data_IF_396520928878
#
_entry.id   IF_396520928878
#
_cell.length_a   1.000
_cell.length_b   1.000
_cell.length_c   1.000
_cell.angle_alpha   90.00
_cell.angle_beta   90.00
_cell.angle_gamma   90.00
#
_symmetry.space_group_name_H-M   'P 1'
#
loop_
_entity.id
_entity.type
_entity.pdbx_description
1 polymer ?
#
# COMPACT_ATOMS: atom_id res chain seq x y z
N UNK A 1 5.55 -16.74 -9.98
CA UNK A 1 5.74 -15.68 -9.24
C UNK A 1 6.05 -15.89 -7.96
N UNK A 2 6.98 -15.68 -7.27
CA UNK A 2 6.59 -15.83 -5.59
C UNK A 2 5.73 -14.52 -5.28
N UNK A 3 5.41 -14.84 -4.60
CA UNK A 3 4.03 -13.21 -3.78
C UNK A 3 4.28 -13.77 -2.50
N UNK A 4 4.70 -12.63 -1.99
CA UNK A 4 3.98 -12.46 -0.38
C UNK A 4 3.08 -11.58 -0.59
N UNK A 5 1.36 -12.09 0.21
CA UNK A 5 0.48 -11.53 -0.32
C UNK A 5 0.29 -10.57 1.60
N UNK A 6 -0.50 -9.64 1.84
CA UNK A 6 -0.71 -9.21 3.08
C UNK A 6 -2.25 -8.74 3.42
N UNK A 7 -3.36 -9.65 4.23
CA UNK A 7 -4.38 -9.26 4.67
C UNK A 7 -4.62 -8.22 5.66
N UNK A 8 -5.22 -7.10 5.23
CA UNK A 8 -4.78 -6.13 5.99
C UNK A 8 -5.73 -5.36 7.01
N UNK A 9 -6.98 -6.66 7.10
CA UNK A 9 -8.43 -6.17 7.71
C UNK A 9 -7.88 -5.84 9.18
N UNK A 10 -6.59 -6.06 9.91
CA UNK A 10 -6.61 -5.94 11.46
C UNK A 10 -5.47 -4.77 10.73
N UNK A 11 -5.31 -4.45 10.28
CA UNK A 11 -3.75 -3.13 10.06
C UNK A 11 -2.45 -3.82 10.05
N UNK A 12 -1.76 -2.98 10.55
CA UNK A 12 0.19 -3.28 10.25
C UNK A 12 0.65 -2.76 11.20
N UNK A 13 1.23 -3.00 11.91
CA UNK A 13 2.64 -2.45 12.81
C UNK A 13 4.25 -3.23 12.27
N UNK A 14 4.85 -2.55 12.78
CA UNK A 14 6.37 -3.22 12.42
C UNK A 14 6.48 -4.66 13.29
N UNK A 15 6.27 -4.48 14.69
CA UNK A 15 6.33 -5.81 15.18
C UNK A 15 5.11 -7.10 14.29
N UNK A 16 4.02 -6.77 14.04
CA UNK A 16 3.18 -7.63 13.11
C UNK A 16 3.85 -7.91 11.72
N UNK A 17 4.64 -7.49 11.25
CA UNK A 17 5.51 -7.37 9.84
C UNK A 17 6.42 -8.64 10.42
N UNK A 18 7.41 -8.18 11.21
CA UNK A 18 8.32 -9.09 11.35
C UNK A 18 7.94 -10.16 12.02
N UNK A 19 6.95 -10.80 12.66
CA UNK A 19 6.11 -11.61 13.26
C UNK A 19 5.40 -12.88 11.88
N UNK A 20 5.02 -12.00 11.19
CA UNK A 20 4.10 -12.48 9.61
C UNK A 20 5.29 -13.00 8.91
N UNK A 21 6.55 -12.46 8.83
CA UNK A 21 7.52 -12.64 8.17
C UNK A 21 8.13 -14.02 8.02
N UNK A 22 8.69 -13.78 9.77
CA UNK A 22 9.27 -15.10 10.07
C UNK A 22 8.13 -16.13 9.97
N UNK A 23 6.98 -16.48 10.92
CA UNK A 23 6.06 -17.52 10.17
C UNK A 23 6.14 -17.87 9.42
N UNK A 24 5.96 -16.78 8.26
CA UNK A 24 5.69 -16.88 6.89
C UNK A 24 7.52 -18.15 6.22
N UNK A 25 8.06 -18.24 7.14
CA UNK A 25 9.17 -18.47 6.36
C UNK A 25 10.77 -18.22 6.36
N UNK A 26 11.20 -16.58 6.88
CA UNK A 26 12.33 -15.86 6.96
C UNK A 26 12.80 -16.19 7.44
N UNK A 27 14.25 -16.50 7.78
CA UNK A 27 15.44 -16.74 8.40
C UNK A 27 15.45 -15.37 9.50
N UNK A 28 15.12 -16.19 10.92
CA UNK A 28 15.50 -15.00 12.20
C UNK A 28 16.99 -14.70 12.04
N UNK A 29 17.99 -15.39 11.78
CA UNK A 29 18.92 -15.13 11.46
C UNK A 29 19.28 -14.30 11.00
N UNK A 30 18.65 -13.85 9.78
CA UNK A 30 19.13 -12.25 8.97
C UNK A 30 19.37 -11.09 9.64
N UNK A 31 18.00 -11.25 11.34
CA UNK A 31 18.52 -10.05 11.64
C UNK A 31 19.49 -9.62 12.53
N UNK A 32 20.61 -10.11 12.09
CA UNK A 32 22.00 -10.48 13.32
C UNK A 32 22.06 -8.77 12.71
N UNK A 33 22.60 -8.07 11.49
CA UNK A 33 23.16 -6.82 11.16
C UNK A 33 22.33 -6.11 12.53
N UNK A 34 21.08 -6.17 12.56
CA UNK A 34 20.33 -5.25 13.56
C UNK A 34 21.11 -5.32 15.12
N UNK A 35 20.90 -6.28 15.67
CA UNK A 35 21.26 -6.74 16.66
C UNK A 35 23.37 -6.59 17.75
N UNK A 36 23.59 -6.37 16.20
CA UNK A 36 25.10 -6.61 16.49
C UNK A 36 25.39 -4.75 16.89
N UNK A 37 24.69 -3.76 16.12
CA UNK A 37 24.69 -2.38 15.91
C UNK A 37 23.58 -1.92 16.95
N UNK A 38 22.40 -1.94 17.45
CA UNK A 38 21.41 -1.69 18.40
C UNK A 38 21.87 -1.85 19.52
N UNK A 39 22.47 -3.01 19.89
CA UNK A 39 22.75 -3.60 21.58
C UNK A 39 21.47 -3.63 21.48
N UNK A 40 20.66 -4.26 20.82
CA UNK A 40 19.11 -4.95 21.25
C UNK A 40 18.89 -6.23 20.93
N UNK A 41 18.10 -7.09 21.41
CA UNK A 41 17.73 -8.27 20.32
C UNK A 41 16.30 -8.48 20.34
N UNK A 42 16.36 -9.32 18.79
CA UNK A 42 14.84 -10.07 19.05
C UNK A 42 14.43 -10.80 19.91
N UNK A 43 13.04 -10.97 20.36
CA UNK A 43 12.64 -12.06 21.33
C UNK A 43 11.46 -12.73 20.16
N UNK A 44 11.66 -13.59 19.88
CA UNK A 44 10.20 -14.18 18.70
C UNK A 44 9.56 -15.12 19.30
N UNK A 45 8.45 -15.36 19.80
CA UNK A 45 7.97 -16.53 20.36
C UNK A 45 6.07 -16.75 19.82
N UNK A 46 5.33 -17.48 20.29
CA UNK A 46 4.44 -17.84 19.82
C UNK A 46 3.37 -17.66 21.22
N UNK A 47 2.57 -16.83 20.18
CA UNK A 47 1.25 -16.48 21.36
C UNK A 47 -0.18 -17.08 20.74
N UNK A 48 -1.03 -16.91 21.50
CA UNK A 48 -2.36 -16.82 21.53
C UNK A 48 -3.21 -15.95 21.20
N UNK A 49 -3.58 -15.44 20.05
CA UNK A 49 -4.30 -14.25 19.80
C UNK A 49 -6.00 -15.24 19.72
N UNK A 50 -6.91 -14.56 20.29
CA UNK A 50 -8.11 -15.34 19.85
C UNK A 50 -7.88 -16.81 19.34
N UNK A 51 -7.43 -17.88 19.60
CA UNK A 51 -7.47 -18.80 19.11
C UNK A 51 -6.26 -19.29 17.77
N UNK A 52 -5.39 -18.00 17.40
CA UNK A 52 -5.07 -18.18 16.35
C UNK A 52 -3.44 -18.27 16.71
N UNK A 53 -2.44 -19.52 16.71
CA UNK A 53 -1.10 -19.16 17.31
C UNK A 53 -0.40 -18.20 16.30
N UNK A 54 0.26 -17.00 16.84
CA UNK A 54 0.78 -16.08 16.01
C UNK A 54 2.14 -15.68 16.87
N UNK A 55 3.21 -15.00 15.78
CA UNK A 55 4.53 -14.77 16.12
C UNK A 55 4.47 -13.19 16.60
N UNK A 56 4.87 -13.23 17.77
CA UNK A 56 5.09 -12.28 18.36
C UNK A 56 6.64 -11.52 18.39
N UNK A 57 6.85 -10.47 18.24
CA UNK A 57 8.40 -10.29 18.35
C UNK A 57 8.42 -9.14 18.78
N UNK A 58 8.85 -8.97 19.84
CA UNK A 58 9.57 -7.43 20.84
C UNK A 58 11.08 -7.43 20.74
N UNK A 59 11.54 -6.12 20.60
CA UNK A 59 12.86 -5.77 20.20
C UNK A 59 12.95 -5.21 21.85
N UNK A 60 14.13 -6.09 22.32
CA UNK A 60 14.53 -5.55 23.97
C UNK A 60 15.85 -5.14 24.07
N UNK A 61 15.72 -4.21 24.78
CA UNK A 61 17.36 -3.84 25.36
C UNK A 61 18.48 -4.81 25.80
N UNK A 62 19.30 -4.82 25.53
CA UNK A 62 20.32 -5.50 26.37
C UNK A 62 20.47 -4.71 27.29
N UNK A 63 21.05 -5.74 28.46
CA UNK A 63 20.97 -5.52 30.14
C UNK A 63 21.95 -3.93 30.28
N UNK A 64 22.85 -3.83 29.29
CA UNK A 64 23.80 -2.76 29.43
C UNK A 64 23.23 -1.36 29.36
N UNK A 65 22.32 -1.33 28.31
CA UNK A 65 22.00 -0.43 27.92
C UNK A 65 20.47 -0.06 29.03
N UNK A 66 19.55 -1.22 29.29
CA UNK A 66 18.57 -0.80 30.62
C UNK A 66 18.71 -0.42 31.39
N UNK A 67 20.42 -0.87 31.83
CA UNK A 67 20.95 0.11 32.94
C UNK A 67 21.06 1.82 32.74
N UNK A 68 21.57 1.93 31.50
CA UNK A 68 21.36 3.37 30.95
C UNK A 68 20.31 3.93 31.02
N UNK A 69 19.75 3.64 30.94
CA UNK A 69 17.88 3.88 30.81
C UNK A 69 17.48 4.05 31.79
N UNK A 70 17.86 3.51 32.69
CA UNK A 70 17.58 3.65 34.58
C UNK A 70 17.91 4.88 34.72
N UNK A 71 19.71 4.65 34.62
CA UNK A 71 20.81 6.17 35.30
C UNK A 71 19.99 7.61 34.56
N UNK A 72 19.66 7.63 33.17
CA UNK A 72 19.00 8.88 32.48
C UNK A 72 17.39 9.26 33.23
N UNK A 73 16.74 8.18 33.58
CA UNK A 73 15.25 8.32 34.32
C UNK A 73 15.71 8.92 35.80
N UNK A 74 16.31 8.68 36.36
CA UNK A 74 16.88 9.00 38.01
C UNK A 74 17.82 10.35 38.07
N UNK A 75 18.30 10.79 37.24
CA UNK A 75 18.76 12.30 36.77
C UNK A 75 18.03 13.06 37.27
N UNK A 76 16.94 13.57 37.23
CA UNK A 76 16.26 14.32 36.90
C UNK A 76 15.19 15.17 38.16
N UNK A 77 15.51 14.34 39.22
CA UNK A 77 14.62 14.85 40.66
C UNK A 77 15.82 15.50 41.75
N UNK A 78 15.95 16.78 41.23
CA UNK A 78 17.30 17.98 42.14
C UNK A 78 16.30 19.20 42.01
N UNK A 79 15.41 19.50 42.97
CA UNK A 79 14.77 20.62 42.91
C UNK A 79 13.53 21.40 44.05
N UNK A 80 14.10 21.29 44.88
CA UNK A 80 13.84 22.20 46.06
C UNK A 80 12.20 22.34 46.10
N UNK A 81 12.00 21.97 47.65
CA UNK A 81 10.84 21.88 48.44
C UNK A 81 10.60 23.30 48.55
N UNK A 82 9.26 23.43 47.98
CA UNK A 82 8.60 24.65 48.91
C UNK A 82 7.37 23.87 49.48
N UNK A 83 6.83 23.72 51.09
CA UNK A 83 5.81 23.26 51.55
C UNK A 83 4.56 24.49 51.47
N UNK A 84 3.47 24.30 51.00
CA UNK A 84 2.46 25.36 51.73
C UNK A 84 1.00 24.39 51.56
N UNK A 85 1.07 24.37 52.69
CA UNK A 85 -0.44 23.44 53.22
C UNK A 85 -1.54 24.39 52.91
N UNK A 86 -2.59 23.81 52.48
CA UNK A 86 -4.02 24.42 52.02
C UNK A 86 -4.51 23.02 51.97
N UNK A 87 -5.59 22.55 52.92
CA UNK A 87 -6.88 21.96 52.94
C UNK A 87 -8.24 22.78 52.44
N UNK A 88 -8.18 21.76 51.51
CA UNK A 88 -9.82 21.91 50.69
C UNK A 88 -9.89 20.59 50.66
N UNK A 89 -11.10 20.00 51.11
CA UNK A 89 -11.44 18.92 50.83
C UNK A 89 -13.02 18.92 49.90
N UNK A 90 -13.07 18.10 48.40
CA UNK A 90 -13.77 17.95 48.04
C UNK A 90 -13.88 16.58 47.92
N UNK A 91 -15.14 15.85 48.33
CA UNK A 91 -15.30 14.63 47.61
C UNK A 91 -16.13 14.67 46.43
N UNK A 92 -15.43 13.88 44.97
CA UNK A 92 -16.30 13.53 44.34
C UNK A 92 -15.25 12.48 43.59
N UNK A 93 -15.66 10.79 44.44
CA UNK A 93 -15.40 9.70 43.76
C UNK A 93 -15.49 9.55 42.17
N UNK A 94 -14.62 9.29 41.30
CA UNK A 94 -14.82 8.52 39.92
C UNK A 94 -13.38 7.54 40.14
N UNK A 95 -13.47 5.90 40.24
CA UNK A 95 -12.60 5.74 40.73
C UNK A 95 -12.54 5.17 39.26
N UNK A 96 -11.56 5.05 38.56
CA UNK A 96 -11.75 4.35 37.07
C UNK A 96 -10.23 4.06 37.31
N UNK A 97 -10.66 2.21 37.94
CA UNK A 97 -9.68 1.13 37.91
C UNK A 97 -9.09 0.82 36.36
N UNK A 98 -7.79 1.05 35.98
CA UNK A 98 -7.40 0.74 35.27
C UNK A 98 -6.43 -0.20 35.03
N UNK A 99 -6.32 -1.16 36.27
CA UNK A 99 -5.72 -2.43 36.45
C UNK A 99 -5.46 -3.39 35.43
N UNK A 100 -4.15 -3.05 34.38
CA UNK A 100 -4.38 -4.16 33.77
C UNK A 100 -3.14 -5.18 34.17
N UNK A 101 -3.57 -6.57 34.24
CA UNK A 101 -2.85 -7.25 34.99
C UNK A 101 -1.65 -7.56 33.85
N UNK A 102 -0.72 -6.91 34.25
CA UNK A 102 0.80 -7.52 33.74
C UNK A 102 1.26 -8.24 34.49
N UNK A 103 1.15 -9.72 34.45
CA UNK A 103 1.53 -10.90 34.68
C UNK A 103 3.16 -11.16 34.12
N UNK A 104 3.84 -10.37 34.37
CA UNK A 104 5.32 -10.63 33.69
C UNK A 104 6.50 -10.74 34.87
N UNK A 105 6.96 -12.33 35.11
CA UNK A 105 7.78 -12.57 35.70
C UNK A 105 8.76 -12.52 35.12
N UNK A 106 9.38 -11.47 34.38
CA UNK A 106 10.80 -11.96 33.34
C UNK A 106 11.28 -10.41 33.31
N UNK A 107 12.55 -10.16 33.96
CA UNK A 107 13.23 -9.01 34.17
C UNK A 107 13.98 -8.40 32.92
N UNK A 108 13.08 -8.14 31.67
CA UNK A 108 13.41 -7.64 30.66
C UNK A 108 12.96 -6.36 30.31
N UNK A 109 13.69 -5.08 29.75
CA UNK A 109 13.00 -3.68 29.75
C UNK A 109 12.61 -3.48 27.79
N UNK A 110 11.80 -3.28 27.84
CA UNK A 110 10.97 -3.82 26.38
C UNK A 110 11.68 -2.65 26.00
N UNK A 111 12.23 -2.19 24.52
CA UNK A 111 12.62 -1.05 23.57
C UNK A 111 11.69 -0.02 23.18
N UNK A 112 10.40 -0.34 24.11
CA UNK A 112 9.14 0.59 23.14
C UNK A 112 9.12 1.58 23.45
N UNK A 113 9.46 3.01 22.64
CA UNK A 113 9.17 3.79 23.00
C UNK A 113 10.70 4.91 24.05
N UNK A 114 11.50 3.83 23.83
CA UNK A 114 12.54 3.77 25.13
C UNK A 114 13.76 4.12 23.88
N UNK A 115 14.62 5.28 24.39
CA UNK A 115 15.76 5.93 22.82
C UNK A 115 15.90 7.24 23.27
N UNK A 116 16.85 7.85 22.44
CA UNK A 116 16.64 9.05 22.21
C UNK A 116 15.99 9.56 21.16
N UNK A 117 15.31 11.04 21.10
CA UNK A 117 14.71 11.09 20.00
C UNK A 117 15.91 12.01 18.90
N UNK A 118 15.91 11.25 17.95
CA UNK A 118 17.00 11.18 16.46
C UNK A 118 16.35 12.19 15.60
N UNK A 119 17.52 12.69 15.16
CA UNK A 119 17.45 13.50 13.74
C UNK A 119 16.47 12.39 12.94
N UNK A 120 16.29 12.64 11.14
CA UNK A 120 16.24 11.67 10.26
C UNK A 120 17.86 11.48 9.62
N UNK A 121 18.46 12.63 9.67
CA UNK A 121 19.83 12.21 9.60
C UNK A 121 20.59 10.93 10.37
N UNK A 122 20.47 11.42 11.82
CA UNK A 122 20.98 10.26 12.69
C UNK A 122 20.70 9.17 12.53
N UNK A 123 19.58 8.51 12.10
CA UNK A 123 18.94 7.29 11.80
C UNK A 123 19.46 6.84 11.02
N UNK A 124 19.38 7.44 9.39
CA UNK A 124 20.50 6.78 8.32
C UNK A 124 21.71 6.79 8.73
N UNK A 125 22.29 7.61 9.36
CA UNK A 125 24.11 6.85 9.87
C UNK A 125 24.12 5.82 10.25
N UNK A 126 22.94 5.53 11.43
CA UNK A 126 22.78 4.35 12.45
C UNK A 126 22.45 3.05 10.80
N UNK A 127 21.43 3.01 10.13
CA UNK A 127 21.34 2.71 9.14
C UNK A 127 22.58 2.17 8.03
N UNK A 128 23.27 3.19 7.96
CA UNK A 128 24.53 2.94 7.27
C UNK A 128 26.12 2.25 8.12
N UNK A 129 25.82 2.31 9.19
CA UNK A 129 26.66 1.81 9.87
C UNK A 129 26.61 0.12 10.22
N UNK A 130 25.29 -0.03 9.87
CA UNK A 130 24.56 -1.58 10.06
C UNK A 130 25.51 -2.46 8.95
N UNK A 131 25.95 -2.54 7.90
CA UNK A 131 26.84 -2.85 7.07
C UNK A 131 26.19 -3.69 6.27
N UNK A 132 24.70 -3.27 5.98
CA UNK A 132 24.00 -3.63 5.27
C UNK A 132 23.76 -4.02 3.41
N UNK A 133 23.86 -4.81 3.03
CA UNK A 133 23.94 -5.36 1.45
C UNK A 133 23.27 -4.08 0.85
N UNK A 134 23.56 -3.57 -0.12
CA UNK A 134 23.24 -2.72 -0.61
C UNK A 134 21.79 -2.69 -1.20
N UNK A 135 21.59 -3.62 -1.48
CA UNK A 135 19.74 -3.57 -1.62
C UNK A 135 18.84 -3.11 -0.49
N UNK A 136 18.82 -3.24 0.67
CA UNK A 136 18.70 -3.66 1.97
C UNK A 136 18.47 -2.38 2.24
N UNK A 137 20.37 -1.83 2.34
CA UNK A 137 20.83 -0.44 2.93
C UNK A 137 19.62 0.73 2.15
N UNK A 138 19.06 0.27 0.54
CA UNK A 138 18.42 1.05 -0.10
C UNK A 138 16.70 1.23 0.63
N UNK A 139 16.43 -0.01 0.49
CA UNK A 139 14.83 -0.04 0.71
C UNK A 139 14.87 0.40 2.27
N UNK A 140 15.70 0.46 3.65
CA UNK A 140 15.88 0.48 4.43
C UNK A 140 15.97 2.55 4.78
N UNK A 141 16.58 3.10 3.82
CA UNK A 141 16.43 4.32 3.52
C UNK A 141 15.19 4.96 3.32
N UNK A 142 14.68 4.03 2.32
CA UNK A 142 13.72 4.56 1.50
C UNK A 142 12.62 4.67 2.40
N UNK A 143 12.25 3.74 3.35
CA UNK A 143 11.23 3.60 4.16
C UNK A 143 11.45 4.76 5.34
N UNK A 144 12.59 4.68 5.90
CA UNK A 144 12.62 6.16 6.44
C UNK A 144 12.89 7.40 6.19
N UNK A 145 12.41 7.65 4.77
CA UNK A 145 12.35 8.65 3.75
C UNK A 145 10.63 8.94 3.68
N UNK A 146 10.26 7.94 3.87
CA UNK A 146 8.42 7.95 3.69
C UNK A 146 8.09 8.38 5.07
N UNK A 147 8.99 7.84 6.21
CA UNK A 147 8.56 8.12 7.46
C UNK A 147 8.78 9.93 7.55
N UNK A 148 9.86 10.02 7.57
CA UNK A 148 10.80 11.29 7.71
C UNK A 148 9.75 12.24 6.97
N UNK A 149 9.47 12.17 5.62
CA UNK A 149 8.65 12.87 4.45
C UNK A 149 7.21 13.43 5.52
N UNK A 150 6.69 12.50 5.94
CA UNK A 150 5.62 12.47 6.24
C UNK A 150 5.49 12.92 8.08
N UNK A 151 6.29 12.70 8.58
CA UNK A 151 6.74 13.82 10.15
C UNK A 151 7.11 15.04 9.62
N UNK A 152 7.85 15.33 8.06
CA UNK A 152 8.23 16.46 8.26
C UNK A 152 7.19 17.76 7.64
N UNK A 153 6.37 16.95 6.83
CA UNK A 153 4.64 17.35 6.19
C UNK A 153 3.63 17.85 7.82
N UNK A 154 4.23 16.74 8.74
CA UNK A 154 2.80 16.81 9.71
C UNK A 154 3.50 18.54 10.41
N UNK A 155 4.80 18.16 10.61
CA UNK A 155 5.51 19.35 11.46
C UNK A 155 5.70 20.77 10.66
N UNK A 156 5.18 20.92 9.23
CA UNK A 156 5.76 21.57 8.57
C UNK A 156 7.07 22.35 8.25
N UNK A 157 8.33 21.30 8.58
CA UNK A 157 9.47 21.50 8.82
C UNK A 157 10.34 20.79 7.97
N UNK A 158 11.51 21.39 7.39
CA UNK A 158 12.78 20.57 6.64
C UNK A 158 12.76 18.62 6.74
N UNK A 159 12.86 17.97 5.82
CA UNK A 159 13.34 16.83 6.78
C UNK A 159 14.70 16.87 6.78
N UNK A 160 15.64 17.62 6.82
CA UNK A 160 16.83 17.11 7.66
C UNK A 160 16.82 17.96 9.13
N UNK A 161 16.06 18.93 9.31
CA UNK A 161 16.05 19.21 10.64
C UNK A 161 14.82 18.66 11.21
N UNK A 162 13.86 17.13 10.94
CA UNK A 162 12.55 16.94 11.16
C UNK A 162 13.41 15.63 12.60
N UNK A 163 12.42 15.96 13.88
CA UNK A 163 13.18 15.08 14.59
C UNK A 163 11.95 14.25 14.43
N UNK A 164 12.16 12.57 14.74
CA UNK A 164 11.66 11.69 15.19
C UNK A 164 11.25 10.98 16.53
N UNK A 165 10.05 11.63 16.95
CA UNK A 165 9.39 11.64 18.17
C UNK A 165 9.31 10.13 18.90
N UNK A 166 8.51 9.21 17.36
CA UNK A 166 8.50 7.77 17.92
C UNK A 166 9.35 6.87 17.42
N UNK A 167 9.41 6.92 15.62
CA UNK A 167 9.86 6.21 14.95
C UNK A 167 11.85 6.39 14.98
N UNK A 168 12.42 7.58 15.60
CA UNK A 168 13.61 7.09 15.47
C UNK A 168 14.36 6.18 17.26
N UNK A 169 13.34 5.78 17.70
CA UNK A 169 13.85 4.43 19.01
C UNK A 169 13.99 3.57 18.31
N UNK A 170 14.22 2.77 18.77
CA UNK A 170 15.58 1.61 18.63
C UNK A 170 14.60 0.46 18.01
N UNK A 171 13.61 0.62 18.63
CA UNK A 171 12.55 -0.68 18.52
C UNK A 171 12.25 -0.46 16.84
N UNK A 172 11.62 0.78 16.20
CA UNK A 172 11.33 1.20 15.45
C UNK A 172 12.81 1.08 14.35
N UNK A 173 13.70 1.18 14.51
CA UNK A 173 14.88 1.17 13.24
C UNK A 173 15.16 -0.81 13.50
N UNK A 174 15.15 -1.18 14.30
CA UNK A 174 14.91 -2.53 14.48
C UNK A 174 13.84 -2.90 13.23
N UNK A 175 12.61 -2.40 13.86
CA UNK A 175 11.40 -2.82 12.93
C UNK A 175 11.68 -2.79 11.29
N UNK A 176 11.74 -1.74 11.10
CA UNK A 176 11.78 -0.76 9.54
C UNK A 176 13.11 -1.89 9.00
N UNK A 177 14.41 -1.54 9.67
CA UNK A 177 15.39 -2.72 9.37
C UNK A 177 15.26 -4.09 9.06
N UNK A 178 14.65 -4.67 10.37
CA UNK A 178 14.16 -6.32 10.04
C UNK A 178 13.45 -6.62 9.11
N UNK A 179 12.65 -5.82 9.01
CA UNK A 179 11.25 -6.26 7.60
C UNK A 179 12.26 -5.84 6.22
N UNK A 180 12.89 -5.20 6.54
CA UNK A 180 13.58 -4.99 5.05
C UNK A 180 14.63 -6.19 4.70
N UNK A 181 15.38 -6.99 5.52
CA UNK A 181 16.63 -7.64 5.72
C UNK A 181 15.84 -9.28 5.74
N UNK A 182 14.17 -9.44 6.52
CA UNK A 182 13.56 -10.61 5.96
C UNK A 182 12.52 -10.68 4.97
N UNK A 183 12.13 -9.39 3.86
CA UNK A 183 11.72 -9.26 2.57
C UNK A 183 13.04 -9.52 1.68
N UNK A 184 14.15 -9.57 2.12
CA UNK A 184 15.24 -10.20 1.11
C UNK A 184 15.70 -11.60 1.53
N UNK A 185 15.56 -12.09 2.19
CA UNK A 185 15.37 -13.23 2.86
C UNK A 185 15.12 -14.07 2.38
N UNK A 186 13.26 -13.34 2.22
CA UNK A 186 12.41 -14.04 1.31
C UNK A 186 12.56 -14.71 -0.16
N UNK A 187 13.19 -13.16 -0.59
CA UNK A 187 13.16 -12.73 -1.90
C UNK A 187 11.57 -12.74 -2.97
N UNK A 188 10.74 -12.42 -2.12
CA UNK A 188 9.68 -12.39 -3.66
C UNK A 188 9.47 -11.32 -4.61
N UNK A 189 8.93 -12.35 -5.80
CA UNK A 189 9.02 -11.39 -7.07
C UNK A 189 8.08 -10.03 -7.19
N UNK A 190 7.01 -10.25 -6.18
CA UNK A 190 6.20 -8.83 -5.76
C UNK A 190 5.31 -9.04 -4.41
N UNK A 191 5.63 -7.88 -3.43
CA UNK A 191 4.55 -7.93 -2.23
C UNK A 191 2.93 -7.21 -2.68
N UNK A 192 1.90 -8.12 -1.82
CA UNK A 192 0.84 -7.20 -2.49
C UNK A 192 -0.05 -7.01 -0.84
N UNK A 193 -0.59 -6.01 -0.57
CA UNK A 193 -1.66 -5.95 0.51
C UNK A 193 -2.99 -5.84 0.35
N UNK A 194 -3.98 -6.24 0.88
CA UNK A 194 -5.45 -6.02 0.50
C UNK A 194 -5.53 -4.63 1.59
N UNK A 195 -6.78 -3.60 1.20
CA UNK A 195 -7.07 -2.44 1.78
C UNK A 195 -6.47 -2.76 3.34
N UNK A 196 -6.19 -1.43 3.49
CA UNK A 196 -5.48 -1.65 5.45
C UNK A 196 -6.48 -1.53 6.27
N UNK A 197 -7.13 -1.57 7.39
CA UNK A 197 -7.90 -0.69 8.54
C UNK A 197 -6.97 -0.18 9.45
N UNK A 198 -7.30 0.89 9.48
CA UNK A 198 -6.71 2.20 10.42
C UNK A 198 -7.06 1.67 11.92
N UNK A 199 -8.53 1.19 12.17
CA UNK A 199 -9.10 0.98 13.50
C UNK A 199 -9.77 2.65 13.52
N UNK A 200 -10.45 3.47 14.77
CA UNK A 200 -11.03 3.81 15.04
C UNK A 200 -10.72 4.88 16.18
N UNK A 201 -11.63 5.51 16.67
CA UNK A 201 -10.98 6.26 17.99
C UNK A 201 -9.77 7.34 18.01
N UNK A 202 -9.16 7.42 19.36
CA UNK A 202 -8.04 8.13 18.98
C UNK A 202 -6.77 7.79 20.28
N UNK A 203 -5.82 8.71 19.79
CA UNK A 203 -4.27 7.77 20.23
C UNK A 203 -4.07 8.98 20.78
N UNK A 204 -3.03 8.63 22.24
CA UNK A 204 -2.39 9.21 22.72
C UNK A 204 -0.87 9.61 22.32
N UNK A 205 -0.13 10.47 21.99
CA UNK A 205 0.87 10.70 21.01
C UNK A 205 2.09 11.65 21.73
N UNK A 206 3.09 11.83 21.68
CA UNK A 206 4.21 13.04 22.30
C UNK A 206 3.41 14.17 21.87
N UNK A 207 2.57 14.99 21.06
CA UNK A 207 2.06 15.67 21.22
C UNK A 207 0.77 16.37 21.28
N UNK A 208 0.49 15.13 22.39
CA UNK A 208 -1.43 15.13 22.40
C UNK A 208 -2.17 14.06 22.28
N UNK A 209 -3.74 14.04 22.04
CA UNK A 209 -4.45 12.83 21.44
C UNK A 209 -5.01 13.52 20.04
N UNK A 210 -5.13 12.38 19.24
CA UNK A 210 -5.18 12.24 18.18
C UNK A 210 -5.92 11.46 17.31
N UNK A 211 -6.85 12.19 16.33
CA UNK A 211 -8.11 10.85 15.65
C UNK A 211 -6.95 10.13 15.02
N UNK A 212 -7.46 8.52 14.90
CA UNK A 212 -7.20 7.75 14.15
C UNK A 212 -7.72 7.91 12.78
N UNK A 213 -7.19 7.76 11.39
CA UNK A 213 -5.91 7.80 11.26
C UNK A 213 -4.77 8.28 12.00
N UNK A 214 -3.58 8.29 12.44
CA UNK A 214 -2.87 9.31 12.75
C UNK A 214 -2.51 10.23 11.82
N UNK A 215 -2.08 11.70 11.69
CA UNK A 215 -1.53 12.35 10.56
C UNK A 215 -0.41 11.96 9.73
N UNK A 216 0.77 11.31 10.51
CA UNK A 216 1.84 10.84 9.82
C UNK A 216 0.67 9.16 9.07
N UNK A 217 0.20 8.67 9.49
CA UNK A 217 -0.30 7.55 8.70
C UNK A 217 -1.54 8.11 7.04
N UNK A 218 -1.81 9.15 7.64
CA UNK A 218 -2.70 9.64 6.53
C UNK A 218 -1.76 10.59 5.53
N UNK A 219 -0.57 11.03 5.63
CA UNK A 219 0.38 11.26 4.88
C UNK A 219 1.11 10.60 4.31
N UNK A 220 1.92 9.33 4.75
CA UNK A 220 2.15 8.12 3.92
C UNK A 220 1.10 7.34 3.50
N UNK A 221 -0.11 7.36 3.44
CA UNK A 221 -1.45 6.79 2.86
C UNK A 221 -1.82 7.35 1.23
N UNK A 222 -1.91 8.61 1.45
CA UNK A 222 -1.32 9.56 0.77
C UNK A 222 -0.44 9.76 -0.80
N UNK A 223 0.29 8.66 -0.45
CA UNK A 223 1.58 8.26 -1.41
C UNK A 223 1.73 7.27 -1.61
N UNK A 224 0.74 6.32 -1.30
CA UNK A 224 0.75 4.74 -1.15
C UNK A 224 0.11 4.34 -2.59
N UNK A 225 0.32 3.06 -2.66
CA UNK A 225 -0.34 2.48 -3.92
C UNK A 225 -1.21 0.93 -3.41
N UNK A 226 -2.04 1.56 -2.04
CA UNK A 226 -2.80 0.90 -1.37
C UNK A 226 -4.11 1.24 -0.59
N UNK A 227 -5.11 0.95 -0.21
CA UNK A 227 -6.22 1.62 0.14
C UNK A 227 -6.25 1.25 1.52
N UNK A 228 -6.84 2.84 2.34
CA UNK A 228 -7.31 2.55 3.72
C UNK A 228 -8.63 1.86 3.62
N UNK A 229 -9.15 1.63 4.94
CA UNK A 229 -9.89 1.24 5.44
C UNK A 229 -10.63 1.37 6.68
N UNK A 230 -11.65 1.77 7.12
CA UNK A 230 -12.33 2.09 8.39
C UNK A 230 -12.19 0.80 9.21
N UNK A 231 -11.73 0.71 10.82
CA UNK A 231 -11.62 -0.09 11.62
C UNK A 231 -12.63 -1.22 12.31
N UNK A 232 -11.95 -2.48 12.02
CA UNK A 232 -13.45 -2.98 12.92
C UNK A 232 -13.18 -2.78 14.76
N UNK A 233 -12.55 -1.99 15.37
CA UNK A 233 -12.06 -1.98 16.59
C UNK A 233 -11.77 -0.14 17.11
N UNK A 234 -12.23 0.37 18.20
CA UNK A 234 -11.46 1.68 18.40
C UNK A 234 -10.39 1.83 19.48
N UNK A 235 -9.24 2.07 18.11
CA UNK A 235 -7.44 1.50 18.16
C UNK A 235 -6.96 1.60 16.78
N UNK A 236 -5.85 2.17 17.62
CA UNK A 236 -4.77 2.27 15.99
C UNK A 236 -4.33 1.00 16.01
N UNK A 237 -4.85 0.45 14.73
CA UNK A 237 -4.41 -0.56 13.92
C UNK A 237 -3.09 -0.70 12.68
N UNK A 238 -3.34 0.69 12.50
CA UNK A 238 -2.16 0.84 10.89
C UNK A 238 -1.27 2.25 11.67
N UNK A 239 -0.01 1.93 12.10
CA UNK A 239 0.87 2.54 12.53
C UNK A 239 1.86 3.15 11.66
N UNK A 240 2.28 4.64 11.93
CA UNK A 240 3.01 4.72 10.77
C UNK A 240 4.51 4.05 10.54
N UNK A 241 5.11 3.49 11.15
CA UNK A 241 5.91 2.33 10.67
C UNK A 241 5.43 1.07 9.83
N UNK A 242 4.53 0.66 10.05
CA UNK A 242 3.81 -0.10 9.47
C UNK A 242 3.16 -0.11 7.74
N UNK A 243 2.64 1.05 8.09
CA UNK A 243 2.46 1.99 7.02
C UNK A 243 3.46 2.11 5.82
N UNK A 244 4.39 2.59 6.10
CA UNK A 244 5.36 3.18 5.37
C UNK A 244 6.82 1.92 5.03
N UNK A 245 6.41 0.60 5.58
CA UNK A 245 7.13 -0.18 5.16
C UNK A 245 6.11 -1.10 3.93
N UNK A 246 4.75 -1.10 4.35
CA UNK A 246 3.78 -0.98 3.18
C UNK A 246 3.94 -0.74 1.92
N UNK A 247 4.29 0.85 2.39
CA UNK A 247 3.98 2.01 1.00
C UNK A 247 5.15 1.58 0.32
N UNK A 248 6.64 1.24 0.53
CA UNK A 248 7.79 0.80 -0.11
C UNK A 248 7.54 -0.35 -0.82
N UNK A 249 6.89 -1.31 -0.03
CA UNK A 249 7.59 -2.81 -0.73
C UNK A 249 6.27 -3.45 -1.19
N UNK A 250 4.79 -2.60 -0.98
CA UNK A 250 3.41 -3.36 -1.34
C UNK A 250 3.05 -2.89 -2.47
N UNK A 251 2.11 -3.59 -3.23
CA UNK A 251 1.40 -2.45 -4.13
C UNK A 251 -0.13 -3.70 -4.15
N UNK A 252 -1.21 -2.09 -3.60
CA UNK A 252 -2.63 -2.59 -3.15
C UNK A 252 -3.54 -3.74 -3.84
N UNK A 253 -4.16 -4.33 -3.66
CA UNK A 253 -5.26 -4.98 -4.25
C UNK A 253 -6.09 -5.61 -3.75
N UNK A 254 -7.64 -5.20 -4.34
CA UNK A 254 -8.75 -5.17 -3.56
C UNK A 254 -9.63 -6.50 -3.10
N UNK A 255 -8.74 -7.36 -3.00
CA UNK A 255 -8.85 -8.90 -2.60
C UNK A 255 -7.64 -9.54 -3.27
N UNK A 256 -7.26 -10.88 -2.40
CA UNK A 256 -6.22 -11.90 -2.66
C UNK A 256 -5.83 -12.50 -3.38
N UNK A 257 -5.24 -12.39 -3.86
CA UNK A 257 -4.67 -13.02 -5.48
C UNK A 257 -5.33 -14.67 -5.12
N UNK A 258 -5.33 -15.30 -6.39
CA UNK A 258 -5.38 -16.66 -6.75
C UNK A 258 -4.05 -17.17 -6.88
N UNK A 259 -3.65 -18.17 -5.83
CA UNK A 259 -2.56 -18.32 -5.54
C UNK A 259 -2.32 -20.11 -5.60
N UNK A 260 -1.50 -20.85 -5.17
CA UNK A 260 -1.20 -21.74 -4.06
C UNK A 260 -0.15 -21.03 -3.70
N UNK A 261 -0.99 -21.42 -2.49
CA UNK A 261 0.18 -21.38 -1.14
C UNK A 261 1.25 -22.43 -1.15
N UNK A 262 2.19 -21.72 -0.59
CA UNK A 262 3.45 -22.75 -0.36
C UNK A 262 3.20 -22.75 1.61
N UNK A 263 3.37 -21.34 2.11
CA UNK A 263 3.36 -21.17 3.45
C UNK A 263 3.00 -19.57 3.98
N UNK A 264 2.10 -19.97 5.38
CA UNK A 264 1.72 -18.70 5.38
C UNK A 264 1.80 -18.14 7.33
N UNK A 265 1.89 -16.82 8.03
CA UNK A 265 2.57 -16.55 8.44
C UNK A 265 1.31 -15.84 9.53
N UNK A 266 1.42 -15.36 10.61
CA UNK A 266 0.44 -14.81 11.55
C UNK A 266 1.95 -13.91 12.82
N UNK A 267 1.49 -12.63 12.49
CA UNK A 267 2.28 -11.79 13.06
C UNK A 267 1.50 -11.59 14.57
N UNK A 268 1.74 -10.99 15.48
CA UNK A 268 0.81 -10.77 16.35
C UNK A 268 1.27 -9.46 17.00
N UNK A 269 0.17 -8.44 17.07
CA UNK A 269 0.00 -6.52 17.24
C UNK A 269 0.71 -7.04 18.93
N UNK A 270 0.54 -6.24 19.72
CA UNK A 270 0.56 -5.32 21.00
C UNK A 270 -1.02 -5.75 21.94
N UNK A 271 -2.16 -5.21 21.26
CA UNK A 271 -3.83 -4.91 21.46
C UNK A 271 -3.99 -6.61 21.73
N UNK A 272 -5.10 -6.63 22.90
CA UNK A 272 -5.75 -7.97 23.04
C UNK A 272 -7.09 -7.46 22.84
N UNK A 273 -7.78 -7.73 21.73
CA UNK A 273 -9.05 -7.85 21.66
C UNK A 273 -9.92 -8.85 22.12
N UNK A 274 -11.31 -8.83 22.92
CA UNK A 274 -12.04 -10.35 23.16
C UNK A 274 -12.59 -10.51 22.03
N UNK A 275 -12.92 -10.21 20.81
CA UNK A 275 -13.50 -10.56 19.92
C UNK A 275 -12.99 -11.14 18.53
N UNK A 276 -11.58 -10.40 18.59
CA UNK A 276 -11.12 -10.60 17.18
C UNK A 276 -9.43 -11.04 17.68
N UNK A 277 -8.79 -11.46 16.90
CA UNK A 277 -7.34 -11.67 16.99
C UNK A 277 -6.79 -10.86 16.27
N UNK A 278 -5.99 -9.80 16.65
CA UNK A 278 -4.91 -8.75 16.62
C UNK A 278 -3.69 -9.09 15.81
N UNK A 279 -4.08 -10.00 14.29
CA UNK A 279 -2.94 -10.63 13.93
C UNK A 279 -2.84 -9.71 12.14
N UNK A 280 -1.77 -9.58 11.84
CA UNK A 280 -1.39 -9.07 10.30
C UNK A 280 -1.18 -10.79 9.79
N UNK A 281 -1.64 -11.38 8.71
CA UNK A 281 -1.32 -12.33 7.93
C UNK A 281 -0.87 -12.33 6.91
N UNK A 282 0.63 -12.91 6.78
CA UNK A 282 1.74 -13.31 5.43
C UNK A 282 1.05 -14.08 5.08
N UNK A 283 0.69 -14.56 3.20
CA UNK A 283 0.36 -15.71 2.51
C UNK A 283 1.98 -15.41 1.54
N UNK A 284 2.68 -16.40 1.44
CA UNK A 284 3.78 -17.07 0.66
C UNK A 284 3.20 -18.15 -0.03
N UNK A 285 3.61 -17.61 -1.92
CA UNK A 285 3.17 -19.15 -2.68
C UNK A 285 3.10 -18.32 -4.09
N UNK A 286 3.41 -19.14 -5.10
CA UNK A 286 3.30 -18.75 -6.83
C UNK A 286 1.93 -18.66 -6.62
N UNK A 287 1.44 -17.03 -7.00
CA UNK A 287 0.65 -16.17 -7.65
C UNK A 287 0.24 -17.13 -8.88
N UNK A 288 -1.04 -17.18 -9.48
CA UNK A 288 -1.28 -17.47 -10.65
C UNK A 288 -1.09 -16.83 -12.04
N UNK A 289 -0.24 -16.52 -12.82
CA UNK A 289 -0.25 -15.40 -13.75
C UNK A 289 -1.44 -15.76 -14.53
N UNK A 290 -1.61 -14.68 -15.06
CA UNK A 290 -3.20 -14.71 -16.03
C UNK A 290 -3.32 -12.66 -15.91
N UNK A 291 -4.35 -12.61 -16.80
CA UNK A 291 -4.73 -10.99 -16.84
C UNK A 291 -5.36 -10.58 -15.38
N UNK A 292 -5.04 -9.34 -15.60
CA UNK A 292 -5.33 -8.75 -13.97
C UNK A 292 -6.93 -8.27 -13.92
N UNK A 293 -7.75 -8.32 -13.13
CA UNK A 293 -9.02 -8.54 -12.86
C UNK A 293 -8.94 -6.73 -12.28
N UNK A 294 -9.55 -6.15 -13.21
CA UNK A 294 -10.18 -4.76 -12.86
C UNK A 294 -11.45 -4.34 -12.29
N UNK A 295 -12.19 -3.82 -11.63
CA UNK A 295 -13.68 -3.37 -11.06
C UNK A 295 -13.69 -2.87 -11.94
N UNK A 296 -14.97 -3.07 -12.63
CA UNK A 296 -15.69 -2.21 -12.96
C UNK A 296 -17.42 -2.27 -13.10
N UNK A 297 -18.17 -1.18 -13.24
CA UNK A 297 -19.69 -0.76 -13.83
C UNK A 297 -20.09 -0.35 -14.81
N UNK A 298 -21.24 -1.32 -15.37
CA UNK A 298 -21.62 -1.16 -17.02
C UNK A 298 -22.69 -0.12 -16.93
N UNK A 299 -22.32 0.61 -17.53
CA UNK A 299 -24.02 1.94 -17.56
C UNK A 299 -24.87 1.52 -18.92
N UNK A 300 -26.30 1.60 -19.15
CA UNK A 300 -26.84 0.96 -20.36
C UNK A 300 -27.83 1.85 -20.24
N UNK A 301 -28.03 2.45 -21.45
CA UNK A 301 -29.58 3.05 -21.64
C UNK A 301 -29.76 2.67 -23.05
N UNK A 302 -31.10 2.92 -23.40
CA UNK A 302 -31.83 2.51 -24.81
C UNK A 302 -32.25 3.61 -25.59
N UNK A 303 -31.51 3.80 -26.62
CA UNK A 303 -32.57 5.30 -27.52
C UNK A 303 -32.82 4.87 -28.65
N UNK A 304 -33.96 5.51 -28.96
CA UNK A 304 -34.25 5.38 -30.34
C UNK A 304 -34.95 6.87 -30.77
N UNK A 305 -34.44 7.96 -30.29
CA UNK A 305 -34.68 9.56 -31.03
C UNK A 305 -33.36 10.50 -31.18
N UNK A 306 -31.82 9.44 -30.51
CA UNK A 306 -30.92 10.09 -30.45
C UNK A 306 -30.02 10.18 -32.13
N UNK A 307 -29.80 11.43 -32.53
CA UNK A 307 -29.37 11.65 -33.96
C UNK A 307 -27.84 10.75 -34.37
N UNK A 308 -27.32 10.11 -35.34
CA UNK A 308 -26.53 9.54 -35.62
C UNK A 308 -24.93 10.11 -35.24
N UNK A 309 -25.44 11.54 -35.47
CA UNK A 309 -23.80 12.85 -35.28
C UNK A 309 -23.62 12.31 -33.88
N UNK A 310 -25.06 12.31 -32.45
CA UNK A 310 -24.23 12.15 -31.28
C UNK A 310 -23.91 10.95 -31.20
N UNK A 311 -24.48 10.00 -31.53
CA UNK A 311 -23.94 8.38 -31.65
C UNK A 311 -22.47 8.34 -31.62
N UNK A 312 -21.82 8.52 -32.95
CA UNK A 312 -20.90 8.98 -33.81
C UNK A 312 -19.33 9.62 -32.73
N UNK A 313 -19.83 10.49 -31.64
CA UNK A 313 -19.34 11.30 -31.10
C UNK A 313 -18.93 10.87 -29.77
N UNK A 314 -19.83 9.95 -29.57
CA UNK A 314 -20.49 9.31 -27.91
C UNK A 314 -19.01 8.60 -27.21
N UNK A 315 -18.28 8.30 -27.66
CA UNK A 315 -17.24 7.61 -27.32
C UNK A 315 -16.50 8.21 -27.25
N UNK A 316 -15.97 9.49 -27.95
CA UNK A 316 -14.87 10.46 -27.42
C UNK A 316 -15.15 11.00 -25.91
N UNK A 317 -16.22 11.78 -26.35
CA UNK A 317 -16.84 12.61 -25.45
C UNK A 317 -17.11 11.83 -24.38
N UNK A 318 -17.07 10.82 -23.67
CA UNK A 318 -17.34 9.81 -22.25
C UNK A 318 -16.33 9.35 -22.04
N UNK A 319 -15.46 9.15 -22.94
CA UNK A 319 -13.81 8.62 -22.89
C UNK A 319 -12.90 10.03 -21.66
N UNK A 320 -13.69 11.33 -22.44
CA UNK A 320 -13.11 12.21 -21.65
C UNK A 320 -13.11 12.54 -20.08
N UNK A 321 -14.49 12.09 -19.77
CA UNK A 321 -14.83 11.83 -18.23
C UNK A 321 -14.84 10.54 -17.65
N UNK A 322 -14.10 9.65 -18.43
CA UNK A 322 -13.15 8.48 -17.87
C UNK A 322 -14.34 7.14 -18.34
N UNK A 323 -14.97 7.36 -19.24
CA UNK A 323 -15.56 6.14 -19.54
C UNK A 323 -14.28 5.06 -20.27
N UNK A 324 -13.91 3.88 -20.20
CA UNK A 324 -13.30 3.00 -20.35
C UNK A 324 -13.43 2.24 -21.56
N UNK A 325 -14.83 2.43 -22.44
CA UNK A 325 -15.21 1.70 -23.51
C UNK A 325 -16.49 2.09 -23.93
N UNK A 326 -16.79 2.26 -24.85
CA UNK A 326 -18.50 2.64 -25.30
C UNK A 326 -18.54 1.88 -26.59
N UNK A 327 -19.86 0.99 -25.88
CA UNK A 327 -20.44 -0.06 -27.54
C UNK A 327 -21.67 0.73 -27.62
N UNK A 328 -22.05 0.60 -28.85
CA UNK A 328 -23.14 1.30 -29.53
C UNK A 328 -23.40 -0.47 -30.15
N UNK A 329 -24.99 -1.04 -29.77
CA UNK A 329 -25.45 -1.99 -30.56
C UNK A 329 -27.13 -1.57 -30.99
N UNK A 330 -27.41 -1.99 -32.33
CA UNK A 330 -28.58 -1.87 -33.06
C UNK A 330 -29.62 -2.42 -32.17
N UNK A 331 -30.86 -2.34 -31.91
CA UNK A 331 -31.95 -2.99 -31.49
C UNK A 331 -33.35 -2.56 -32.16
N UNK A 332 -33.98 -3.49 -32.02
CA UNK A 332 -35.51 -3.05 -32.00
C UNK A 332 -36.22 -2.81 -31.04
N UNK A 333 -36.92 -1.09 -30.66
CA UNK A 333 -37.47 -1.32 -29.41
C UNK A 333 -39.17 -0.98 -29.43
N UNK A 334 -39.77 -1.21 -28.63
CA UNK A 334 -41.44 -0.86 -28.71
C UNK A 334 -41.91 -0.27 -29.81
N UNK A 335 -42.82 -0.95 -30.31
CA UNK A 335 -43.92 -0.59 -31.95
C UNK A 335 -42.70 -0.83 -33.00
N UNK A 336 -41.67 -1.49 -32.99
CA UNK A 336 -40.81 -2.07 -33.71
C UNK A 336 -40.08 -0.53 -34.45
N UNK A 337 -39.53 0.36 -33.65
CA UNK A 337 -38.51 1.46 -34.26
C UNK A 337 -37.30 0.55 -33.77
N UNK A 338 -36.49 0.88 -34.91
CA UNK A 338 -35.22 0.77 -34.69
C UNK A 338 -34.61 1.85 -33.53
N UNK A 339 -33.61 1.90 -32.85
CA UNK A 339 -32.69 2.02 -31.72
C UNK A 339 -31.72 1.53 -31.56
N UNK A 340 -30.73 2.01 -30.51
CA UNK A 340 -29.64 1.80 -29.96
C UNK A 340 -29.70 1.34 -28.59
N UNK A 341 -28.90 0.53 -28.16
CA UNK A 341 -28.42 0.15 -26.80
C UNK A 341 -26.89 0.49 -26.55
N UNK A 342 -26.69 1.77 -25.37
CA UNK A 342 -25.34 1.76 -25.23
C UNK A 342 -25.18 1.42 -23.91
N UNK A 343 -23.86 1.32 -24.15
CA UNK A 343 -23.38 0.16 -22.73
C UNK A 343 -21.74 0.80 -22.82
N UNK A 344 -21.53 1.51 -21.55
CA UNK A 344 -20.09 1.96 -21.32
C UNK A 344 -19.72 1.34 -20.00
N UNK A 345 -18.48 0.78 -20.61
CA UNK A 345 -17.88 0.58 -19.03
C UNK A 345 -17.25 1.57 -18.33
N UNK A 346 -17.16 1.72 -17.11
CA UNK A 346 -16.71 2.26 -16.24
C UNK A 346 -16.18 1.85 -14.80
N UNK A 347 -14.72 2.47 -14.61
CA UNK A 347 -15.07 2.36 -12.83
C UNK A 347 -16.13 3.02 -12.09
N UNK A 348 -16.44 2.21 -10.53
CA UNK A 348 -17.44 2.65 -10.20
C UNK A 348 -17.08 3.76 -9.50
N UNK A 349 -16.15 4.54 -9.44
CA UNK A 349 -15.49 5.99 -8.96
C UNK A 349 -16.26 6.81 -9.88
N UNK A 350 -16.36 6.73 -11.49
CA UNK A 350 -16.58 7.44 -12.40
C UNK A 350 -18.08 7.12 -12.86
N UNK A 351 -18.59 6.45 -12.51
CA UNK A 351 -19.78 6.01 -12.64
C UNK A 351 -21.38 7.15 -12.49
N UNK A 352 -21.10 7.97 -11.71
CA UNK A 352 -21.63 9.16 -11.75
C UNK A 352 -21.69 10.13 -12.92
N UNK A 353 -20.21 10.69 -12.76
CA UNK A 353 -19.57 11.62 -13.95
C UNK A 353 -20.17 11.03 -15.16
N UNK A 354 -19.78 9.96 -15.58
CA UNK A 354 -20.44 9.25 -16.60
C UNK A 354 -21.76 9.33 -17.48
N UNK A 355 -22.39 9.31 -16.36
CA UNK A 355 -24.21 8.84 -16.41
C UNK A 355 -24.53 10.00 -16.77
N UNK A 356 -24.28 11.16 -15.79
CA UNK A 356 -24.75 12.24 -16.54
C UNK A 356 -24.01 13.11 -17.69
N UNK A 357 -22.89 12.52 -17.79
CA UNK A 357 -22.57 13.22 -19.38
C UNK A 357 -23.27 12.31 -20.67
N UNK A 358 -23.64 10.49 -20.45
CA UNK A 358 -24.04 10.29 -20.98
C UNK A 358 -25.91 10.48 -21.64
N UNK A 359 -26.31 11.35 -20.18
CA UNK A 359 -27.63 11.98 -19.89
C UNK A 359 -27.75 13.10 -20.89
N UNK A 360 -26.62 14.02 -20.65
CA UNK A 360 -26.46 15.42 -21.42
C UNK A 360 -26.35 15.45 -22.43
N UNK A 361 -25.41 14.16 -23.22
CA UNK A 361 -24.89 14.26 -24.40
C UNK A 361 -26.51 13.69 -25.26
N UNK A 362 -27.09 12.35 -25.01
CA UNK A 362 -28.55 11.64 -25.18
C UNK A 362 -29.71 12.37 -25.21
N UNK A 363 -29.75 12.88 -24.14
CA UNK A 363 -31.07 13.23 -23.77
C UNK A 363 -31.73 11.91 -22.96
N UNK A 364 -31.52 10.87 -22.56
CA UNK A 364 -31.99 9.86 -21.92
C UNK A 364 -32.41 10.32 -20.71
N UNK A 365 -33.83 9.44 -20.44
CA UNK A 365 -34.73 9.75 -19.16
C UNK A 365 -33.90 8.46 -17.98
N UNK A 366 -33.51 7.67 -18.78
CA UNK A 366 -32.87 6.73 -17.97
C UNK A 366 -31.76 5.76 -18.06
N UNK A 367 -30.99 5.48 -17.10
CA UNK A 367 -29.52 4.54 -17.31
C UNK A 367 -29.58 3.79 -16.26
N UNK A 368 -29.56 2.76 -16.62
CA UNK A 368 -28.77 1.35 -15.72
C UNK A 368 -27.69 1.28 -15.37
N UNK A 369 -27.35 1.15 -14.33
CA UNK A 369 -26.14 0.36 -13.63
C UNK A 369 -26.01 -0.53 -13.25
N UNK A 370 -25.57 -1.55 -14.05
CA UNK A 370 -25.41 -3.27 -13.75
C UNK A 370 -24.01 -3.05 -13.14
N UNK A 371 -23.57 -3.85 -11.60
CA UNK A 371 -22.54 -4.03 -11.12
C UNK A 371 -21.51 -5.48 -11.87
N UNK A 372 -20.69 -5.34 -12.82
CA UNK A 372 -20.33 -6.10 -13.20
C UNK A 372 -18.86 -6.52 -12.06
N UNK A 373 -18.09 -7.53 -11.89
CA UNK A 373 -17.26 -7.82 -10.58
C UNK A 373 -16.14 -7.40 -10.89
N UNK A 374 -15.42 -7.23 -12.20
CA UNK A 374 -14.54 -7.24 -12.88
C UNK A 374 -14.45 -7.41 -14.56
N UNK A 375 -13.88 -6.75 -15.03
CA UNK A 375 -13.20 -7.48 -16.36
C UNK A 375 -12.07 -8.24 -16.31
N UNK A 376 -11.20 -8.70 -17.07
CA UNK A 376 -9.88 -9.23 -17.01
C UNK A 376 -9.08 -8.21 -17.96
N UNK A 377 -8.12 -7.71 -17.68
CA UNK A 377 -7.31 -6.59 -18.46
C UNK A 377 -5.53 -7.20 -18.82
N UNK A 378 -5.51 -6.83 -19.84
CA UNK A 378 -3.92 -6.83 -19.76
C UNK A 378 -3.23 -5.90 -19.12
N UNK A 379 -1.45 -6.00 -18.62
CA UNK A 379 -0.68 -5.14 -18.60
C UNK A 379 -0.05 -4.40 -20.15
N UNK A 380 -0.50 -2.78 -19.43
CA UNK A 380 -0.33 -2.46 -20.94
C UNK A 380 0.85 -1.26 -21.18
N UNK A 381 1.95 -1.57 -21.40
CA UNK A 381 3.04 -0.78 -22.14
C UNK A 381 2.95 -0.07 -23.73
N UNK A 382 3.82 1.40 -23.89
CA UNK A 382 3.98 1.35 -24.92
C UNK A 382 5.35 1.52 -25.46
N UNK A 383 6.14 1.38 -26.46
CA UNK A 383 7.59 1.56 -26.99
C UNK A 383 7.24 2.00 -27.97
N UNK A 384 8.25 3.04 -28.47
CA UNK A 384 8.37 3.36 -29.88
C UNK A 384 9.82 2.86 -30.47
N UNK A 385 8.95 2.45 -31.75
CA UNK A 385 9.37 1.94 -33.22
C UNK A 385 10.64 2.85 -33.86
N UNK A 386 11.57 2.70 -33.75
CA UNK A 386 12.35 3.62 -34.62
C UNK A 386 12.25 3.01 -36.17
N UNK A 387 11.86 3.06 -37.15
CA UNK A 387 11.99 2.72 -38.63
C UNK A 387 12.85 3.58 -39.58
N UNK A 388 13.85 3.08 -39.64
CA UNK A 388 14.85 3.77 -41.45
C UNK A 388 13.77 2.74 -42.44
N UNK A 389 13.49 4.16 -43.56
CA UNK A 389 12.84 3.58 -45.04
C UNK A 389 13.01 4.36 -45.53
N UNK A 390 14.27 4.18 -46.59
CA UNK A 390 14.93 4.88 -47.30
C UNK A 390 15.77 5.93 -46.71
N UNK A 391 16.54 5.41 -46.12
CA UNK A 391 17.45 6.77 -45.49
C UNK A 391 17.00 7.91 -44.22
N UNK A 392 15.33 7.63 -43.94
CA UNK A 392 14.50 8.56 -43.23
C UNK A 392 13.89 7.91 -42.52
N UNK A 393 14.20 8.50 -40.83
CA UNK A 393 13.84 7.81 -39.62
C UNK A 393 12.29 7.83 -39.78
N UNK A 394 11.58 7.03 -39.29
CA UNK A 394 10.10 7.25 -38.86
C UNK A 394 10.11 6.44 -36.87
N UNK A 395 8.85 7.40 -36.37
CA UNK A 395 8.59 6.76 -35.04
C UNK A 395 7.15 6.26 -35.31
N UNK A 396 6.97 4.78 -35.12
CA UNK A 396 5.35 3.88 -34.35
C UNK A 396 5.43 3.73 -33.48
N UNK A 397 4.13 4.19 -32.75
CA UNK A 397 4.16 3.61 -31.12
C UNK A 397 3.51 2.21 -31.53
N UNK A 398 4.15 1.44 -30.21
CA UNK A 398 3.95 -0.07 -30.18
C UNK A 398 3.36 -0.33 -29.28
N UNK A 399 2.11 -0.92 -28.94
CA UNK A 399 1.66 -1.45 -27.60
C UNK A 399 2.14 -2.56 -27.75
N UNK A 400 2.55 -2.68 -26.29
CA UNK A 400 2.66 -4.37 -25.79
C UNK A 400 1.69 -4.80 -24.71
N UNK A 401 1.23 -5.83 -24.90
CA UNK A 401 0.35 -6.40 -23.99
C UNK A 401 0.87 -8.11 -22.73
N UNK A 402 0.72 -7.59 -21.98
CA UNK A 402 1.39 -8.73 -21.17
C UNK A 402 0.77 -9.30 -20.29
N UNK A 403 0.89 -10.76 -19.42
CA UNK A 403 -0.08 -11.00 -18.48
C UNK A 403 0.53 -10.35 -17.05
N UNK A 404 0.07 -10.78 -15.77
CA UNK A 404 -0.05 -9.98 -14.26
C UNK A 404 1.85 -10.17 -14.25
N UNK A 405 1.79 -11.63 -14.68
CA UNK A 405 3.71 -11.76 -14.75
C UNK A 405 4.87 -11.59 -15.59
N UNK A 406 3.81 -9.88 -16.25
CA UNK A 406 5.02 -9.24 -17.30
C UNK A 406 5.31 -10.47 -18.54
N UNK A 407 4.57 -11.56 -19.09
CA UNK A 407 4.45 -12.41 -20.21
C UNK A 407 3.88 -11.59 -21.31
N UNK A 408 5.05 -11.65 -21.96
CA UNK A 408 4.21 -10.59 -23.14
C UNK A 408 3.48 -11.56 -24.42
N UNK A 409 2.66 -11.31 -24.55
CA UNK A 409 1.78 -12.39 -25.55
C UNK A 409 0.79 -11.41 -26.51
N UNK A 410 1.31 -10.41 -26.61
CA UNK A 410 0.32 -9.45 -27.69
C UNK A 410 1.46 -8.14 -27.98
N UNK A 411 2.07 -8.04 -29.37
CA UNK A 411 2.77 -6.97 -29.85
C UNK A 411 2.09 -5.93 -31.07
N UNK A 412 1.72 -4.98 -30.95
CA UNK A 412 0.39 -4.44 -31.97
C UNK A 412 0.82 -2.76 -32.11
N UNK A 413 1.39 -2.28 -33.40
CA UNK A 413 1.70 -0.96 -34.28
C UNK A 413 0.32 -0.34 -33.25
N UNK A 414 0.47 1.34 -33.49
CA UNK A 414 -0.64 1.67 -33.64
C UNK A 414 -0.85 2.19 -34.58
N UNK A 415 -2.26 2.21 -35.31
CA UNK A 415 -2.66 2.48 -36.45
C UNK A 415 -2.71 3.77 -37.12
N UNK A 416 -2.88 4.69 -36.35
CA UNK A 416 -3.07 6.06 -36.66
C UNK A 416 -1.38 6.91 -36.74
N UNK A 417 -0.60 6.08 -36.35
CA UNK A 417 1.07 6.03 -36.25
C UNK A 417 1.53 5.73 -37.34
N UNK A 418 1.27 4.71 -37.75
CA UNK A 418 1.31 3.37 -38.88
C UNK A 418 1.10 4.42 -40.38
N UNK A 419 -0.69 4.53 -39.93
CA UNK A 419 -1.10 5.27 -41.46
C UNK A 419 -0.31 6.78 -41.60
N UNK A 420 0.24 7.64 -41.01
CA UNK A 420 0.86 8.68 -40.79
C UNK A 420 1.94 8.50 -41.64
N UNK A 421 2.50 7.61 -41.28
CA UNK A 421 3.91 6.73 -41.77
C UNK A 421 4.37 6.39 -43.66
N UNK A 422 2.55 5.42 -42.93
CA UNK A 422 2.31 4.76 -44.66
C UNK A 422 2.67 6.05 -45.95
N UNK A 423 1.57 7.42 -45.47
CA UNK A 423 1.41 8.22 -46.25
C UNK A 423 2.48 9.03 -46.65
N UNK A 424 3.55 9.17 -45.70
CA UNK A 424 4.90 9.86 -45.84
C UNK A 424 5.90 8.81 -47.06
N UNK A 425 5.83 7.48 -46.97
CA UNK A 425 6.42 6.46 -47.66
C UNK A 425 6.09 5.91 -49.03
N UNK A 426 4.28 5.86 -48.72
CA UNK A 426 3.49 5.33 -50.13
C UNK A 426 3.81 3.79 -49.83
N UNK A 427 4.13 3.65 -48.53
CA UNK A 427 4.05 1.78 -47.98
C UNK A 427 2.95 1.48 -47.47
N UNK A 428 2.63 0.08 -47.63
CA UNK A 428 0.86 0.02 -47.14
C UNK A 428 1.53 -0.21 -45.75
N UNK A 429 0.02 0.26 -44.89
CA UNK A 429 0.16 0.43 -43.51
C UNK A 429 0.37 -0.87 -42.70
N UNK A 430 -0.14 -2.00 -43.52
CA UNK A 430 0.15 -2.91 -42.65
C UNK A 430 1.28 -3.44 -42.91
N UNK A 431 2.36 -3.28 -43.59
CA UNK A 431 3.96 -3.38 -44.16
C UNK A 431 4.57 -2.73 -43.32
N UNK A 432 4.15 -1.14 -42.59
CA UNK A 432 4.81 -0.11 -41.50
C UNK A 432 4.32 -0.76 -40.50
N UNK A 433 3.11 -1.36 -39.51
CA UNK A 433 2.92 -1.87 -38.79
C UNK A 433 3.84 -3.32 -38.52
N UNK A 434 3.94 -4.41 -39.34
CA UNK A 434 4.45 -5.19 -39.26
C UNK A 434 5.79 -4.91 -38.98
N UNK A 435 6.63 -3.95 -39.27
CA UNK A 435 8.08 -3.73 -39.10
C UNK A 435 8.40 -2.79 -37.95
N UNK A 436 7.05 -2.03 -37.33
CA UNK A 436 7.23 -1.65 -36.08
C UNK A 436 7.17 -2.33 -34.79
N UNK A 437 5.86 -3.64 -35.10
CA UNK A 437 5.97 -4.97 -34.39
C UNK A 437 7.54 -5.77 -34.44
N UNK A 438 7.80 -5.55 -35.51
CA UNK A 438 9.25 -6.72 -35.46
C UNK A 438 10.75 -6.14 -34.77
N UNK A 439 10.66 -4.76 -34.94
CA UNK A 439 11.64 -3.92 -34.45
C UNK A 439 11.20 -3.66 -33.07
N UNK A 440 10.24 -3.82 -32.45
CA UNK A 440 10.32 -4.01 -30.59
C UNK A 440 10.60 -5.25 -30.04
N UNK A 441 10.24 -6.42 -31.14
CA UNK A 441 10.36 -8.19 -30.50
C UNK A 441 11.64 -8.04 -30.66
N UNK A 442 12.69 -7.40 -31.47
CA UNK A 442 13.93 -7.87 -31.91
C UNK A 442 14.61 -7.27 -31.00
N UNK A 443 14.49 -6.12 -30.13
CA UNK A 443 14.92 -5.55 -29.28
C UNK A 443 14.86 -6.24 -28.00
#
# INVERSE_FOLDING_TARGET
MRTVAFDGRMGASGDMLLGALLAAGANEASLAPVTETLDTRYDSHIVDKNGIAATKVDVLLTDEDARRAHEDAEGYDHGEGHSHDHTHAHDHGHTHDHSHPHDHSDDHTHAEGAGPNRTYAEVIDIVESMNLSAPVEADAKAVFRILGEAEATVHDAPLEDTHFHEVGADDAIADVVGACLLFADLAPDQVLTTPLAVGGGEADMAHGTYPIPTPAVVEIAAQADWELQGGPVEAELLTPTGAAILAHFARGIDSLPAMNLEQSGYGAGGWTFPERPNVLRALVGEARGGLVPEAITVLETNLDDAPPEVLGGLQETLTAVGARDVSIVPVTMKKARPGHLVKVIVRAEDAARVAQKLAEETGTLGIREMVARHRWTAKRRFETATLDIEGHSYEVSVKLASDADDTLYDVSAEYDDAALVAEKTGLPIREIMRRAEAAVRDA
#
